data_IF_781099920551
#
_entry.id   IF_781099920551
#
_cell.length_a   1.000
_cell.length_b   1.000
_cell.length_c   1.000
_cell.angle_alpha   90.00
_cell.angle_beta   90.00
_cell.angle_gamma   90.00
#
_symmetry.space_group_name_H-M   'P 1'
#
loop_
_entity.id
_entity.type
_entity.pdbx_description
1 polymer ?
#
# COMPACT_ATOMS: atom_id res chain seq x y z
N UNK A 1 1.43 -0.29 0.37
CA UNK A 1 -0.12 -0.66 0.65
C UNK A 1 -0.52 -0.84 1.83
N UNK A 2 -1.76 -1.07 2.98
CA UNK A 2 -2.13 -0.82 3.97
C UNK A 2 -1.84 -2.26 4.63
N UNK A 3 -1.78 -2.45 5.62
CA UNK A 3 -1.11 -3.62 6.56
C UNK A 3 -2.18 -4.69 6.19
N UNK A 4 -3.71 -4.35 6.82
CA UNK A 4 -4.47 -5.06 6.47
C UNK A 4 -4.83 -5.80 4.96
N UNK A 5 -4.30 -5.00 3.98
CA UNK A 5 -4.21 -5.41 2.37
C UNK A 5 -3.46 -6.54 2.08
N UNK A 6 -1.86 -6.31 2.95
CA UNK A 6 -1.51 -6.69 2.86
C UNK A 6 -1.40 -8.32 3.86
N UNK A 7 -2.03 -8.47 4.93
CA UNK A 7 -2.55 -9.38 5.46
C UNK A 7 -3.61 -10.58 4.93
N UNK A 8 -4.41 -10.17 4.22
CA UNK A 8 -5.04 -10.40 3.72
C UNK A 8 -4.64 -11.14 1.91
N UNK A 9 -3.62 -11.15 1.91
CA UNK A 9 -2.88 -11.89 0.78
C UNK A 9 -2.87 -13.13 1.02
N UNK A 10 -2.73 -13.74 -0.43
CA UNK A 10 -2.76 -15.51 -0.34
C UNK A 10 -1.87 -15.74 0.68
N UNK A 11 -1.92 -17.21 0.91
CA UNK A 11 -0.85 -17.42 2.16
C UNK A 11 -0.21 -16.54 2.99
N UNK A 12 -0.44 -15.97 3.34
CA UNK A 12 0.40 -15.05 4.13
C UNK A 12 -0.24 -15.49 5.57
N UNK A 13 -1.70 -15.90 5.88
CA UNK A 13 -1.50 -16.64 6.82
C UNK A 13 -0.42 -17.78 7.40
N UNK A 14 -0.33 -18.22 6.62
CA UNK A 14 0.78 -19.54 6.84
C UNK A 14 2.00 -19.33 7.09
N UNK A 15 2.67 -17.79 6.96
CA UNK A 15 4.21 -17.54 7.83
C UNK A 15 4.40 -17.51 8.63
N UNK A 16 5.56 -17.77 9.64
CA UNK A 16 5.60 -17.51 10.85
C UNK A 16 5.29 -15.98 11.13
N UNK A 17 5.52 -15.66 12.40
CA UNK A 17 5.34 -14.09 13.19
C UNK A 17 6.46 -13.90 12.76
N UNK A 18 7.45 -13.81 12.63
CA UNK A 18 8.99 -13.16 11.99
C UNK A 18 8.74 -12.45 10.83
N UNK A 19 8.41 -13.54 9.68
CA UNK A 19 8.22 -13.93 7.99
C UNK A 19 6.70 -12.95 7.93
N UNK A 20 6.21 -12.70 8.35
CA UNK A 20 5.04 -11.52 8.25
C UNK A 20 5.50 -10.66 8.92
N UNK A 21 6.17 -9.90 9.84
CA UNK A 21 6.84 -8.44 10.21
C UNK A 21 7.62 -8.60 9.09
N UNK A 22 8.53 -9.46 8.21
CA UNK A 22 9.69 -8.93 7.51
C UNK A 22 8.70 -8.45 5.85
N UNK A 23 7.29 -9.50 5.86
CA UNK A 23 6.15 -8.56 4.37
C UNK A 23 5.79 -7.74 4.88
N UNK A 24 5.99 -7.19 5.84
CA UNK A 24 4.62 -6.23 6.48
C UNK A 24 5.38 -4.47 6.42
N UNK A 25 6.82 -5.15 6.80
CA UNK A 25 8.19 -3.79 7.12
C UNK A 25 8.28 -4.16 5.43
N UNK A 26 8.40 -4.37 4.36
CA UNK A 26 8.80 -4.86 3.41
C UNK A 26 9.64 -3.09 2.84
N UNK A 27 11.04 -2.70 3.15
CA UNK A 27 10.89 -0.97 2.55
C UNK A 27 10.42 -0.65 1.38
N UNK A 28 9.91 -1.48 0.41
CA UNK A 28 9.29 -1.12 -0.42
C UNK A 28 7.97 -1.03 -0.73
N UNK A 29 7.78 -1.21 0.15
CA UNK A 29 6.16 -0.34 0.93
C UNK A 29 5.66 0.47 1.74
N UNK A 30 7.06 1.32 2.20
CA UNK A 30 6.76 2.39 2.29
C UNK A 30 7.16 3.75 1.07
N UNK A 31 6.25 4.39 0.94
CA UNK A 31 6.39 5.77 0.37
C UNK A 31 6.37 6.91 1.32
N UNK A 32 7.51 7.78 1.23
CA UNK A 32 7.44 9.34 1.58
C UNK A 32 6.29 9.96 1.32
N UNK A 33 5.16 10.13 2.07
CA UNK A 33 4.06 11.22 1.50
C UNK A 33 4.40 12.51 2.34
N UNK A 34 4.17 13.62 2.02
CA UNK A 34 3.83 14.89 2.98
C UNK A 34 2.92 14.40 4.38
N UNK A 35 2.97 14.95 5.73
CA UNK A 35 2.20 14.82 6.70
C UNK A 35 0.54 15.09 6.03
N UNK A 36 0.27 16.03 5.86
CA UNK A 36 -1.14 16.37 4.79
C UNK A 36 -1.67 15.20 3.89
N UNK A 37 -0.79 14.53 2.90
CA UNK A 37 -1.12 14.03 2.24
C UNK A 37 -1.13 12.27 2.88
N UNK A 38 -0.35 12.11 3.69
CA UNK A 38 -0.54 10.95 4.98
C UNK A 38 -1.56 10.53 5.38
N UNK A 39 -2.33 11.76 6.29
CA UNK A 39 -3.14 11.99 7.16
C UNK A 39 -4.44 11.79 6.00
N UNK A 40 -4.31 12.49 4.95
CA UNK A 40 -5.62 12.47 3.96
C UNK A 40 -5.88 11.17 3.22
N UNK A 41 -4.77 10.55 2.75
CA UNK A 41 -4.59 8.73 2.55
C UNK A 41 -5.13 8.13 2.94
N UNK A 42 -4.70 8.22 4.04
CA UNK A 42 -5.27 7.03 5.18
C UNK A 42 -4.72 5.47 4.40
N UNK A 43 -5.65 4.66 5.02
CA UNK A 43 -5.61 3.28 4.58
C UNK A 43 -6.31 3.19 3.46
N UNK A 44 -6.39 3.92 2.28
CA UNK A 44 -7.14 4.17 1.18
C UNK A 44 -5.64 3.49 -0.13
N UNK A 45 -6.03 3.45 -0.89
CA UNK A 45 -5.01 2.90 -2.27
C UNK A 45 -4.96 4.52 -2.58
N UNK A 46 -4.08 3.91 -3.44
CA UNK A 46 -3.97 5.05 -4.49
C UNK A 46 -5.25 5.61 -5.61
N UNK A 47 -5.68 4.15 -5.78
CA UNK A 47 -6.91 4.28 -7.02
C UNK A 47 -8.07 4.93 -5.86
N UNK A 48 -8.32 4.32 -4.74
CA UNK A 48 -9.68 5.53 -4.25
C UNK A 48 -9.01 6.31 -3.61
N UNK A 49 -7.63 6.78 -3.14
CA UNK A 49 -7.59 8.47 -3.01
C UNK A 49 -7.43 9.43 -4.04
N UNK A 50 -8.62 10.00 -4.38
CA UNK A 50 -8.94 11.12 -5.48
C UNK A 50 -8.28 12.07 -5.13
N UNK A 51 -9.04 12.66 -4.02
CA UNK A 51 -8.80 14.46 -3.34
C UNK A 51 -8.40 14.23 -1.79
N UNK A 52 -7.57 15.44 -1.90
CA UNK A 52 -7.41 16.07 -0.23
C UNK A 52 -9.29 16.15 0.58
N UNK A 53 -9.35 16.10 1.64
CA UNK A 53 -10.64 16.57 2.27
C UNK A 53 -11.92 16.72 1.16
N UNK A 54 -12.12 15.24 0.40
CA UNK A 54 -13.21 14.71 -0.44
C UNK A 54 -14.64 15.31 0.49
N UNK A 55 -15.03 16.04 0.25
CA UNK A 55 -16.76 16.23 0.24
C UNK A 55 -16.90 17.29 0.79
N UNK A 56 -15.52 18.57 1.12
CA UNK A 56 -15.42 19.43 2.16
C UNK A 56 -15.58 20.88 0.71
N UNK A 57 -15.78 21.72 1.39
CA UNK A 57 -15.73 23.35 0.29
C UNK A 57 -14.09 23.28 0.15
N UNK A 58 -13.22 22.76 0.82
CA UNK A 58 -11.83 23.09 0.47
C UNK A 58 -10.76 21.68 -0.33
N UNK A 59 -12.05 21.00 -0.85
CA UNK A 59 -11.83 19.86 -1.60
C UNK A 59 -10.76 20.22 -2.70
N UNK A 60 -9.72 19.22 -2.98
CA UNK A 60 -8.90 19.56 -3.76
C UNK A 60 -8.15 18.16 -4.26
N UNK A 61 -8.02 17.69 -5.63
CA UNK A 61 -8.11 16.77 -6.37
C UNK A 61 -6.73 16.43 -5.93
N UNK A 62 -6.13 14.89 -6.08
CA UNK A 62 -4.68 14.78 -6.12
C UNK A 62 -4.45 14.41 -7.32
N UNK A 63 -3.31 15.09 -7.95
CA UNK A 63 -2.33 15.37 -9.03
C UNK A 63 -2.71 14.07 -10.07
N UNK A 64 -3.28 14.28 -11.10
CA UNK A 64 -3.46 12.74 -12.10
C UNK A 64 -2.27 11.95 -12.41
N UNK A 65 -0.89 12.90 -12.61
CA UNK A 65 0.27 12.18 -12.91
C UNK A 65 0.46 11.57 -11.69
N UNK A 66 0.73 12.05 -10.74
CA UNK A 66 0.87 11.73 -9.37
C UNK A 66 0.37 10.36 -9.16
N UNK A 67 -1.14 10.63 -9.49
CA UNK A 67 -1.80 9.36 -8.73
C UNK A 67 -1.27 8.02 -9.98
N UNK A 68 -1.56 8.47 -11.12
CA UNK A 68 -1.38 7.11 -12.13
C UNK A 68 -0.09 6.90 -11.98
N UNK A 69 1.15 7.14 -11.51
CA UNK A 69 2.72 6.84 -11.11
C UNK A 69 2.19 5.86 -9.67
N UNK A 70 1.38 6.73 -8.70
CA UNK A 70 1.59 5.81 -7.40
C UNK A 70 0.76 4.61 -7.80
N UNK A 71 -0.44 4.49 -8.63
CA UNK A 71 -0.74 3.49 -8.65
C UNK A 71 -0.53 2.20 -9.20
N UNK A 72 0.80 2.61 -10.44
CA UNK A 72 1.66 1.76 -10.92
C UNK A 72 2.26 1.00 -10.09
N UNK A 73 3.28 2.07 -8.77
CA UNK A 73 3.73 1.72 -7.98
C UNK A 73 3.23 0.29 -7.44
N UNK A 74 1.94 0.85 -6.82
CA UNK A 74 0.84 -0.13 -6.03
C UNK A 74 0.93 -1.07 -6.51
N UNK A 75 0.57 -1.54 -7.80
CA UNK A 75 0.39 -2.70 -8.59
C UNK A 75 2.00 -3.49 -8.62
N UNK A 76 2.79 -2.87 -8.65
CA UNK A 76 4.37 -3.72 -9.15
C UNK A 76 4.30 -4.32 -7.57
N UNK A 77 4.26 -3.08 -6.76
CA UNK A 77 4.72 -3.54 -4.79
C UNK A 77 3.28 -4.80 -4.46
N UNK A 78 2.35 -4.98 -4.56
CA UNK A 78 1.75 -5.78 -4.97
C UNK A 78 2.07 -7.27 -5.35
N UNK A 79 2.56 -7.59 -6.52
CA UNK A 79 3.48 -8.63 -6.41
C UNK A 79 5.02 -9.01 -6.00
N UNK A 80 5.36 -7.92 -5.63
CA UNK A 80 6.57 -8.26 -4.94
C UNK A 80 6.74 -8.77 -3.60
N UNK A 81 5.23 -8.28 -2.89
CA UNK A 81 5.04 -8.72 -1.86
C UNK A 81 4.49 -10.18 -1.71
N UNK A 82 3.35 -10.34 -2.84
CA UNK A 82 2.80 -11.88 -2.77
C UNK A 82 4.58 -12.51 -3.69
N UNK A 83 4.81 -12.46 -4.19
CA UNK A 83 6.23 -13.25 -4.34
C UNK A 83 6.74 -13.63 -3.20
N UNK A 84 7.81 -12.12 -2.29
CA UNK A 84 8.04 -12.58 -1.06
C UNK A 84 7.35 -13.43 -0.26
N UNK A 85 5.80 -13.68 0.23
CA UNK A 85 5.41 -14.60 0.79
C UNK A 85 5.04 -16.28 0.20
N UNK A 86 5.15 -16.25 -1.29
CA UNK A 86 4.86 -17.12 -2.14
C UNK A 86 6.44 -17.89 -1.95
N UNK A 87 7.71 -17.24 -1.95
CA UNK A 87 9.21 -17.81 -1.54
C UNK A 87 8.85 -18.38 -0.08
N UNK A 88 8.36 -17.42 1.10
CA UNK A 88 8.95 -18.12 2.57
C UNK A 88 7.85 -19.22 2.73
N UNK A 89 6.61 -19.41 1.76
CA UNK A 89 6.23 -20.81 2.08
C UNK A 89 6.40 -21.88 1.02
N UNK A 90 7.63 -21.45 0.43
CA UNK A 90 8.09 -22.93 -0.74
C UNK A 90 9.17 -23.77 0.30
N UNK A 91 9.81 -23.07 0.99
CA UNK A 91 10.72 -23.34 2.41
C UNK A 91 9.71 -24.64 3.40
#
# INVERSE_FOLDING_TARGET
MSMDRIASMDVFGNLTEKQQLEVLNNPENFTGLSKSANTSKQFKSYEEWTHYKKGTPDEIEVSPDFRSKMITREKQLERILQKQIDDFNKE
#
